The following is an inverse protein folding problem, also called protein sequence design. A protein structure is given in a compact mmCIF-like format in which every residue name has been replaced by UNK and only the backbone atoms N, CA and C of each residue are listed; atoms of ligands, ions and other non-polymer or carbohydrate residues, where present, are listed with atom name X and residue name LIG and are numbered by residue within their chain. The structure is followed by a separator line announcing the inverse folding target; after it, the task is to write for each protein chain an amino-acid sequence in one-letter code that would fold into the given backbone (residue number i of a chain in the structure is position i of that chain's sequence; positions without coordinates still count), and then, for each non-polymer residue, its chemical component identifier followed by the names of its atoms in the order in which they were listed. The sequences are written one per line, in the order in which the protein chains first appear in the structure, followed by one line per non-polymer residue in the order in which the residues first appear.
data_IF_934246591443
#
_entry.id   IF_934246591443
#
_cell.length_a   1.000
_cell.length_b   1.000
_cell.length_c   1.000
_cell.angle_alpha   90.00
_cell.angle_beta   90.00
_cell.angle_gamma   90.00
#
_symmetry.space_group_name_H-M   'P 1'
#
loop_
_entity.id
_entity.type
_entity.pdbx_description
1 polymer ?
#
# COMPACT_ATOMS: atom_id res chain seq x y z
N UNK A 1 11.97 43.83 -56.43
CA UNK A 1 12.13 44.01 -55.22
C UNK A 1 10.96 42.36 -54.80
N UNK A 2 11.98 41.75 -54.34
CA UNK A 2 11.44 40.36 -53.91
C UNK A 2 11.05 40.11 -52.79
N UNK A 3 9.57 39.87 -52.95
CA UNK A 3 8.49 39.74 -51.30
C UNK A 3 9.04 38.24 -51.09
N UNK A 4 9.59 38.25 -49.17
CA UNK A 4 9.66 37.32 -48.65
C UNK A 4 8.31 36.76 -48.07
N UNK A 5 8.09 36.00 -48.26
CA UNK A 5 6.49 35.25 -47.25
C UNK A 5 7.54 34.23 -46.67
N UNK A 6 7.22 34.69 -44.69
CA UNK A 6 7.79 33.92 -43.80
C UNK A 6 6.71 32.64 -43.70
N UNK A 7 7.10 31.27 -43.62
CA UNK A 7 6.69 30.27 -43.58
C UNK A 7 6.31 30.37 -41.86
N UNK A 8 5.08 29.93 -41.58
CA UNK A 8 4.78 30.24 -39.87
C UNK A 8 5.12 28.83 -40.08
N UNK A 9 5.85 27.68 -39.38
CA UNK A 9 5.94 26.67 -38.63
C UNK A 9 5.09 26.34 -37.57
N UNK A 10 3.61 25.40 -37.75
CA UNK A 10 2.64 25.16 -36.69
C UNK A 10 3.23 24.18 -35.98
N UNK A 11 4.02 24.34 -35.11
CA UNK A 11 4.21 22.99 -33.97
C UNK A 11 3.23 22.18 -33.38
N UNK A 12 2.76 21.20 -34.21
CA UNK A 12 1.34 20.44 -33.30
C UNK A 12 1.81 20.29 -31.78
N UNK A 13 1.89 20.32 -30.59
CA UNK A 13 2.08 19.72 -29.23
C UNK A 13 0.97 18.54 -29.15
N UNK A 14 1.48 17.66 -29.63
CA UNK A 14 0.29 15.92 -29.44
C UNK A 14 0.41 16.25 -27.82
N UNK A 15 -0.65 16.85 -27.34
CA UNK A 15 -1.05 16.22 -25.59
C UNK A 15 -1.70 14.57 -25.76
N UNK A 16 -0.79 13.69 -25.50
CA UNK A 16 -0.74 12.50 -24.78
C UNK A 16 -1.74 12.41 -23.76
N UNK A 17 -2.65 12.26 -23.94
CA UNK A 17 -3.56 11.79 -22.76
C UNK A 17 -3.04 10.39 -22.31
N UNK A 18 -2.89 10.50 -21.04
CA UNK A 18 -2.53 9.28 -20.20
C UNK A 18 -3.71 9.04 -19.91
N UNK A 19 -4.41 8.16 -20.72
CA UNK A 19 -5.63 7.25 -19.65
C UNK A 19 -5.07 6.43 -18.64
N UNK A 20 -5.46 7.50 -17.21
CA UNK A 20 -5.42 6.64 -16.17
C UNK A 20 -6.36 5.37 -15.91
N UNK A 21 -5.53 4.11 -15.59
CA UNK A 21 -6.75 3.23 -15.66
C UNK A 21 -7.58 3.01 -14.80
N UNK A 22 -9.09 2.38 -14.32
CA UNK A 22 -9.66 2.78 -13.79
C UNK A 22 -9.45 2.22 -12.26
N UNK A 23 -9.67 2.75 -11.18
CA UNK A 23 -9.75 2.69 -9.82
C UNK A 23 -9.92 0.57 -9.72
N UNK A 24 -9.02 -0.04 -9.22
CA UNK A 24 -8.96 -1.59 -8.90
C UNK A 24 -9.25 -2.07 -10.23
N UNK A 25 -8.60 -1.96 -11.13
CA UNK A 25 -8.58 -2.79 -12.41
C UNK A 25 -7.07 -2.49 -12.45
N UNK A 26 -6.39 -3.77 -13.23
CA UNK A 26 -4.70 -3.86 -13.61
C UNK A 26 -5.18 -2.90 -15.30
N UNK A 27 -3.95 -2.48 -15.83
CA UNK A 27 -3.63 -1.51 -16.95
C UNK A 27 -2.81 -2.96 -17.85
N UNK A 28 -2.86 -2.76 -18.97
CA UNK A 28 -2.71 -3.97 -19.68
C UNK A 28 -0.94 -4.14 -19.56
N UNK A 29 -0.37 -2.85 -19.29
CA UNK A 29 1.39 -3.23 -19.27
C UNK A 29 1.21 -3.76 -17.97
N UNK A 30 0.43 -3.70 -16.50
CA UNK A 30 0.81 -4.24 -15.55
C UNK A 30 0.37 -5.60 -15.39
N UNK A 31 -0.54 -6.34 -16.65
CA UNK A 31 -0.76 -7.56 -16.75
C UNK A 31 -0.08 -8.38 -17.88
N UNK A 32 0.54 -7.75 -18.71
CA UNK A 32 2.23 -8.25 -19.18
C UNK A 32 2.96 -8.09 -17.96
N UNK A 33 3.77 -7.60 -17.24
CA UNK A 33 4.59 -7.23 -16.32
C UNK A 33 4.18 -8.57 -14.80
N UNK A 34 3.05 -8.83 -14.90
CA UNK A 34 2.85 -10.35 -13.74
C UNK A 34 2.12 -9.83 -12.83
N UNK A 35 1.72 -8.08 -12.61
CA UNK A 35 0.97 -7.86 -11.63
C UNK A 35 -0.16 -8.37 -11.18
N UNK A 36 -0.55 -8.92 -10.16
CA UNK A 36 -2.17 -9.17 -9.74
C UNK A 36 -2.94 -8.38 -9.16
N UNK A 37 -4.10 -7.89 -9.18
CA UNK A 37 -5.04 -7.50 -8.70
C UNK A 37 -5.53 -8.24 -7.01
N UNK A 38 -5.58 -7.36 -5.95
CA UNK A 38 -5.75 -8.21 -5.14
C UNK A 38 -6.93 -8.02 -4.25
N UNK A 39 -7.37 -6.84 -4.79
CA UNK A 39 -9.26 -6.07 -4.38
C UNK A 39 -9.61 -4.98 -5.88
N UNK A 40 -11.26 -5.71 -5.58
CA UNK A 40 -11.96 -5.63 -6.94
C UNK A 40 -12.73 -4.04 -6.92
N UNK A 41 -12.45 -3.75 -6.12
CA UNK A 41 -13.34 -2.42 -5.59
C UNK A 41 -15.23 -2.48 -4.72
N UNK A 42 -15.31 -3.87 -5.07
CA UNK A 42 -16.55 -4.34 -4.28
C UNK A 42 -16.53 -5.17 -3.72
N UNK A 43 -15.89 -5.91 -2.98
CA UNK A 43 -16.51 -6.78 -2.00
C UNK A 43 -14.90 -7.50 -1.42
N UNK A 44 -15.12 -8.08 -0.44
CA UNK A 44 -13.89 -8.92 0.54
C UNK A 44 -13.73 -10.16 -0.05
N UNK A 45 -14.23 -10.78 -1.11
CA UNK A 45 -13.52 -11.74 -1.94
C UNK A 45 -12.38 -11.94 -1.86
N UNK A 46 -12.12 -13.12 -1.73
CA UNK A 46 -10.33 -13.39 -1.40
C UNK A 46 -9.48 -12.75 -0.22
N UNK A 47 -10.52 -12.03 0.57
CA UNK A 47 -9.91 -11.74 2.24
C UNK A 47 -11.11 -12.14 3.37
N UNK A 48 -10.00 -11.89 4.61
CA UNK A 48 -10.83 -12.55 5.49
C UNK A 48 -10.46 -11.87 6.70
N UNK A 49 -11.56 -11.25 7.13
CA UNK A 49 -11.25 -10.35 8.23
C UNK A 49 -11.44 -11.17 9.74
N UNK A 50 -10.79 -10.76 10.53
CA UNK A 50 -10.08 -11.35 11.87
C UNK A 50 -11.40 -11.60 13.04
N UNK A 51 -11.31 -12.03 13.61
CA UNK A 51 -12.68 -11.96 14.64
C UNK A 51 -12.72 -11.06 15.73
N UNK A 52 -11.92 -10.08 15.38
CA UNK A 52 -11.29 -9.20 17.06
C UNK A 52 -12.45 -8.17 17.05
N UNK A 53 -12.63 -7.34 16.25
CA UNK A 53 -13.83 -6.22 15.94
C UNK A 53 -13.80 -6.28 14.25
N UNK A 54 -14.68 -7.35 14.03
CA UNK A 54 -15.07 -7.41 12.34
C UNK A 54 -15.76 -6.61 11.75
N UNK A 55 -16.44 -5.81 12.80
CA UNK A 55 -17.50 -4.67 12.14
C UNK A 55 -16.58 -3.15 11.70
N UNK A 56 -15.10 -3.27 11.87
CA UNK A 56 -14.46 -1.86 11.37
C UNK A 56 -13.59 -2.25 10.26
N UNK A 57 -13.82 -3.13 9.67
CA UNK A 57 -13.17 -3.50 8.25
C UNK A 57 -14.56 -3.74 7.46
N UNK A 58 -14.88 -2.46 6.30
CA UNK A 58 -16.00 -2.79 5.74
C UNK A 58 -15.12 -2.20 4.13
N UNK A 59 -16.02 -2.28 2.79
CA UNK A 59 -16.22 -1.83 1.76
C UNK A 59 -16.94 -0.59 1.37
N UNK A 60 -16.20 0.38 1.42
CA UNK A 60 -16.93 2.06 0.78
C UNK A 60 -16.26 2.84 -0.18
N UNK A 61 -16.68 3.09 -0.84
CA UNK A 61 -16.22 3.89 -2.29
C UNK A 61 -15.22 3.40 -3.10
N UNK A 62 -15.29 2.77 -3.08
CA UNK A 62 -14.31 1.48 -3.76
C UNK A 62 -13.00 1.10 -3.01
N UNK A 63 -12.81 1.64 -1.67
CA UNK A 63 -11.88 1.24 -0.80
C UNK A 63 -12.09 0.69 0.17
N UNK A 64 -10.75 -0.35 0.52
CA UNK A 64 -11.09 -1.11 2.05
C UNK A 64 -11.50 -0.15 3.07
N UNK A 65 -11.94 -0.06 3.74
CA UNK A 65 -11.76 0.68 4.68
C UNK A 65 -11.98 0.16 6.53
N UNK A 66 -10.53 0.22 7.33
CA UNK A 66 -9.96 0.40 8.14
C UNK A 66 -10.49 1.24 8.95
N UNK A 67 -11.44 0.98 9.55
CA UNK A 67 -11.65 2.13 11.33
C UNK A 67 -12.36 1.44 12.30
N UNK A 68 -11.40 2.75 13.25
CA UNK A 68 -11.67 2.52 14.73
C UNK A 68 -11.00 1.42 15.59
N UNK A 69 -11.48 0.45 16.20
CA UNK A 69 -10.96 -0.20 17.36
C UNK A 69 -9.73 -1.48 16.66
N UNK A 70 -9.26 -2.08 17.34
CA UNK A 70 -8.08 -3.13 16.50
C UNK A 70 -8.74 -4.01 15.87
N UNK A 71 -8.52 -4.27 14.42
CA UNK A 71 -8.93 -4.87 13.62
C UNK A 71 -8.10 -5.66 12.38
N UNK A 72 -8.27 -6.23 11.80
CA UNK A 72 -7.15 -7.14 10.84
C UNK A 72 -7.91 -7.66 9.45
N UNK A 73 -7.44 -7.47 8.35
CA UNK A 73 -8.54 -8.43 7.07
C UNK A 73 -6.91 -8.89 6.56
N UNK A 74 -7.18 -9.59 6.39
CA UNK A 74 -6.13 -10.61 5.65
C UNK A 74 -6.46 -11.12 3.88
N UNK A 75 -5.17 -10.65 3.48
CA UNK A 75 -5.68 -11.44 1.57
C UNK A 75 -5.28 -12.61 2.04
N UNK A 76 -6.47 -13.81 1.35
CA UNK A 76 -6.85 -15.51 1.40
C UNK A 76 -6.37 -15.70 0.03
N UNK A 77 -6.89 -15.17 -0.73
CA UNK A 77 -6.71 -15.54 -2.42
C UNK A 77 -5.40 -16.18 -2.98
N UNK A 78 -5.58 -16.99 -4.18
CA UNK A 78 -4.51 -17.85 -4.96
C UNK A 78 -3.23 -16.59 -4.62
N UNK A 79 -2.37 -17.54 -4.57
CA UNK A 79 -0.67 -17.08 -4.75
C UNK A 79 -0.92 -15.85 -3.11
N UNK A 80 -1.86 -16.05 -2.00
CA UNK A 80 -1.63 -15.28 -0.77
C UNK A 80 0.55 -15.55 -0.04
N UNK A 81 0.75 -16.88 -0.66
CA UNK A 81 2.20 -16.98 0.50
C UNK A 81 3.14 -16.02 -0.81
N UNK A 82 3.54 -14.74 -0.40
CA UNK A 82 4.70 -14.69 -0.87
C UNK A 82 5.94 -14.24 -0.36
N UNK A 83 6.96 -14.25 -0.88
CA UNK A 83 8.56 -14.62 0.24
C UNK A 83 9.17 -12.83 -1.00
N UNK A 84 9.49 -12.51 -1.77
CA UNK A 84 9.73 -11.55 -2.84
C UNK A 84 8.67 -10.72 -3.17
N UNK A 85 8.56 -9.88 -3.51
CA UNK A 85 7.60 -9.15 -4.21
C UNK A 85 7.40 -7.67 -3.80
N UNK A 86 6.64 -7.04 -5.16
CA UNK A 86 6.34 -5.88 -4.97
C UNK A 86 4.79 -5.29 -5.21
N UNK A 87 4.90 -4.82 -4.18
CA UNK A 87 3.35 -4.56 -3.42
C UNK A 87 3.17 -2.89 -3.87
N UNK A 88 1.64 -2.74 -4.46
CA UNK A 88 1.48 -0.84 -4.17
C UNK A 88 0.00 -1.10 -4.05
N UNK A 89 -0.21 -0.06 -3.42
CA UNK A 89 -1.71 0.73 -2.84
C UNK A 89 -2.07 1.90 -3.17
N UNK A 90 -3.16 2.58 -3.70
CA UNK A 90 -3.36 4.03 -2.99
C UNK A 90 -3.82 4.24 -1.66
N UNK A 91 -3.30 5.34 -0.97
CA UNK A 91 -3.55 5.06 0.74
C UNK A 91 -4.20 6.47 1.04
N UNK A 92 -4.97 6.21 1.59
CA UNK A 92 -5.81 7.70 2.53
C UNK A 92 -6.04 7.82 3.86
N UNK A 93 -5.43 8.49 4.82
CA UNK A 93 -5.74 9.13 5.90
C UNK A 93 -6.70 10.09 6.56
N UNK A 94 -7.18 9.33 7.25
CA UNK A 94 -8.12 10.84 8.08
C UNK A 94 -7.66 11.21 8.79
N UNK A 95 -7.38 13.08 9.41
CA UNK A 95 -6.47 13.41 10.63
C UNK A 95 -6.46 12.58 11.82
N UNK A 96 -5.22 12.24 12.35
CA UNK A 96 -4.95 11.65 13.76
C UNK A 96 -5.22 10.02 13.33
N UNK A 97 -4.96 9.49 11.86
CA UNK A 97 -5.40 8.06 11.97
C UNK A 97 -3.70 7.07 11.77
N UNK A 98 -3.77 6.31 12.09
CA UNK A 98 -2.99 5.21 12.36
C UNK A 98 -3.42 3.68 11.83
N UNK A 99 -2.37 3.10 11.26
CA UNK A 99 -2.48 2.18 10.64
C UNK A 99 -1.77 1.39 9.58
N UNK A 100 -1.58 -0.08 9.13
CA UNK A 100 -0.07 -0.96 8.65
C UNK A 100 -0.70 -1.47 7.46
N UNK A 101 0.22 -1.76 6.83
CA UNK A 101 0.22 -3.05 5.88
C UNK A 101 1.03 -3.98 6.74
N UNK A 102 0.99 -4.91 7.05
CA UNK A 102 1.25 -6.29 7.07
C UNK A 102 1.75 -6.69 6.31
N UNK A 103 2.79 -7.41 6.10
CA UNK A 103 2.97 -8.58 5.12
C UNK A 103 4.10 -9.49 5.73
N UNK A 104 4.26 -10.59 5.07
CA UNK A 104 5.07 -11.84 5.12
C UNK A 104 4.23 -12.37 6.29
N UNK A 105 2.55 -11.98 7.06
CA UNK A 105 1.86 -12.23 7.76
C UNK A 105 0.86 -13.51 7.93
N UNK A 106 0.10 -14.15 8.71
CA UNK A 106 -0.46 -15.09 8.63
C UNK A 106 -2.51 -14.48 9.22
N UNK A 107 -2.97 -15.21 8.59
CA UNK A 107 -4.39 -15.26 9.39
C UNK A 107 -4.74 -15.44 10.68
N UNK A 108 -5.08 -14.49 11.80
CA UNK A 108 -5.01 -15.17 12.72
C UNK A 108 -6.51 -14.43 13.74
N UNK A 109 -6.95 -15.69 14.66
CA UNK A 109 -8.40 -14.65 14.81
C UNK A 109 -8.46 -14.05 15.45
N UNK A 110 -7.78 -13.31 16.46
CA UNK A 110 -6.97 -11.94 17.16
C UNK A 110 -6.16 -11.81 17.41
N UNK A 111 -5.57 -10.35 17.90
CA UNK A 111 -4.18 -10.41 18.35
C UNK A 111 -3.40 -9.12 17.34
N UNK A 112 -2.32 -9.04 17.31
CA UNK A 112 -1.49 -8.36 16.64
C UNK A 112 -1.07 -9.34 15.72
N UNK A 113 -0.80 -9.05 14.53
CA UNK A 113 -0.08 -9.88 13.39
C UNK A 113 1.57 -10.15 13.50
N UNK A 114 2.13 -11.41 13.34
CA UNK A 114 3.63 -11.51 12.87
C UNK A 114 3.51 -11.30 11.85
N UNK A 115 5.15 -11.07 11.35
CA UNK A 115 5.39 -10.05 10.11
C UNK A 115 5.81 -8.82 10.10
N UNK A 116 6.26 -8.34 8.82
CA UNK A 116 6.80 -6.70 9.59
C UNK A 116 5.23 -5.80 8.76
N UNK A 117 5.57 -4.97 9.17
CA UNK A 117 4.26 -3.80 9.40
C UNK A 117 4.80 -2.87 9.06
N UNK A 118 4.55 -2.15 7.76
CA UNK A 118 4.96 -0.98 7.21
C UNK A 118 3.62 0.09 7.14
N UNK A 119 3.97 1.59 8.18
CA UNK A 119 3.39 1.71 8.57
C UNK A 119 2.18 2.94 8.33
N UNK A 120 1.65 2.92 8.65
CA UNK A 120 0.35 4.24 7.64
C UNK A 120 0.26 5.25 9.07
N UNK A 121 0.48 6.65 8.86
CA UNK A 121 0.70 7.27 10.07
C UNK A 121 1.31 8.90 9.65
N UNK A 122 0.00 9.93 9.25
CA UNK A 122 0.31 11.00 9.24
C UNK A 122 0.42 11.88 10.28
N UNK A 123 -0.58 12.49 10.64
CA UNK A 123 -0.78 13.39 11.83
C UNK A 123 -1.48 12.51 13.40
N UNK A 124 -1.55 11.13 13.46
CA UNK A 124 -1.77 10.34 14.45
C UNK A 124 -0.09 10.72 15.19
N UNK A 125 -0.75 10.47 16.98
CA UNK A 125 0.46 11.27 18.33
C UNK A 125 1.85 10.08 17.77
N UNK A 126 1.65 9.11 17.58
CA UNK A 126 3.25 8.45 17.55
C UNK A 126 3.94 8.99 16.54
N UNK A 127 5.13 9.00 16.62
CA UNK A 127 6.11 9.65 16.27
C UNK A 127 6.33 8.92 14.93
N UNK A 128 6.03 7.59 14.83
CA UNK A 128 6.72 6.71 13.88
C UNK A 128 5.62 7.00 12.50
N UNK A 129 6.02 7.27 11.96
CA UNK A 129 5.20 8.13 10.19
C UNK A 129 5.47 7.24 9.23
N UNK A 130 4.17 7.32 8.27
CA UNK A 130 4.16 6.05 7.21
C UNK A 130 5.59 6.05 6.20
N UNK A 131 5.54 4.39 6.09
CA UNK A 131 6.77 4.56 5.05
C UNK A 131 8.10 3.50 6.05
N UNK A 132 7.79 3.93 7.50
CA UNK A 132 9.00 3.14 8.55
C UNK A 132 7.99 1.60 8.02
N UNK A 133 9.27 0.99 8.53
CA UNK A 133 9.12 -0.54 8.86
C UNK A 133 8.85 -0.80 10.10
N UNK A 134 8.03 -0.98 11.51
CA UNK A 134 7.53 -0.62 12.42
C UNK A 134 9.08 -1.33 12.95
N UNK A 135 8.89 -0.80 14.10
CA UNK A 135 9.61 -0.99 15.12
C UNK A 135 11.53 -0.91 14.38
N UNK A 136 12.02 -1.12 13.43
CA UNK A 136 12.86 -1.86 12.73
C UNK A 136 13.31 -0.95 12.29
N UNK A 137 12.78 -0.39 11.56
CA UNK A 137 13.86 1.29 10.17
C UNK A 137 12.37 2.38 10.21
N UNK A 138 12.50 3.62 11.32
CA UNK A 138 11.55 4.42 11.29
C UNK A 138 11.57 5.63 10.84
N UNK A 139 10.72 6.08 9.69
CA UNK A 139 10.53 7.58 9.39
C UNK A 139 9.96 8.31 10.36
N UNK A 140 10.22 10.01 10.72
CA UNK A 140 9.77 10.52 11.58
C UNK A 140 8.97 11.66 10.86
N UNK A 141 9.23 11.69 9.19
CA UNK A 141 8.56 12.76 8.82
C UNK A 141 6.72 12.43 8.09
N UNK A 142 6.31 12.82 7.95
CA UNK A 142 5.05 12.47 7.25
C UNK A 142 5.23 12.93 5.41
N UNK A 143 5.06 11.58 5.17
CA UNK A 143 5.65 11.91 3.43
C UNK A 143 4.38 12.10 2.91
N UNK A 144 3.30 12.11 3.59
CA UNK A 144 2.01 12.40 2.72
C UNK A 144 0.87 13.27 3.51
N UNK A 145 -0.33 13.84 3.08
CA UNK A 145 -1.02 14.66 3.44
C UNK A 145 -2.46 13.44 4.12
N UNK A 146 -3.05 14.15 5.00
CA UNK A 146 -4.85 13.57 5.46
C UNK A 146 -5.52 13.85 4.64
N UNK A 147 -6.65 13.18 4.11
CA UNK A 147 -7.84 13.49 3.30
C UNK A 147 -7.07 13.57 1.37
N UNK A 148 -5.80 12.81 1.69
CA UNK A 148 -5.38 13.22 0.06
C UNK A 148 -5.05 11.62 -0.18
N UNK A 149 -5.45 10.93 -1.48
CA UNK A 149 -4.93 10.16 -1.88
C UNK A 149 -3.69 9.77 -2.44
N UNK A 150 -2.50 9.18 -1.65
CA UNK A 150 -0.89 9.06 -1.98
C UNK A 150 -0.71 7.09 -2.38
N UNK A 151 0.49 6.99 -3.21
CA UNK A 151 0.50 5.88 -3.76
C UNK A 151 1.71 5.45 -3.15
N UNK A 152 1.16 4.23 -2.51
CA UNK A 152 2.55 3.22 -1.66
C UNK A 152 2.58 2.03 -2.07
N UNK A 153 4.27 2.27 -1.83
CA UNK A 153 4.76 1.20 -2.38
C UNK A 153 5.42 0.00 -1.18
N UNK A 154 5.89 -1.20 -1.37
CA UNK A 154 6.35 -2.14 -0.53
C UNK A 154 6.92 -3.12 -1.68
N UNK A 155 8.60 -2.84 -1.48
CA UNK A 155 9.53 -3.99 -2.16
C UNK A 155 10.33 -4.82 -1.64
N UNK A 156 9.91 -6.22 -1.14
CA UNK A 156 10.66 -7.16 -0.71
C UNK A 156 11.40 -8.10 -1.65
N UNK A 157 13.05 -7.95 -1.31
CA UNK A 157 13.76 -8.90 -2.41
C UNK A 157 15.30 -9.43 -1.03
N UNK A 158 14.61 -10.70 -0.97
CA UNK A 158 15.79 -11.54 -0.09
C UNK A 158 15.85 -10.63 1.38
N UNK A 159 16.45 -10.26 1.91
CA UNK A 159 16.57 -9.72 2.74
C UNK A 159 16.59 -7.92 3.10
N UNK A 160 16.26 -7.48 1.72
CA UNK A 160 15.70 -6.13 1.21
C UNK A 160 14.12 -6.07 1.62
N UNK A 161 13.94 -4.77 2.00
CA UNK A 161 12.45 -3.92 2.26
C UNK A 161 13.08 -2.65 1.81
N UNK A 162 11.81 -1.93 0.78
CA UNK A 162 12.37 -0.99 0.42
C UNK A 162 10.65 0.11 0.81
N UNK A 163 10.21 0.74 1.26
CA UNK A 163 8.72 1.18 0.78
C UNK A 163 9.11 3.00 0.49
N UNK A 164 8.17 3.03 -0.56
CA UNK A 164 8.01 4.49 -1.40
C UNK A 164 6.63 4.86 -1.09
N UNK A 165 6.47 6.56 -0.80
CA UNK A 165 5.54 7.04 -1.26
C UNK A 165 5.37 8.08 -2.41
N UNK A 166 4.53 7.95 -3.19
CA UNK A 166 4.71 8.66 -4.39
C UNK A 166 5.73 8.31 -5.42
N UNK A 167 6.40 7.13 -5.46
CA UNK A 167 7.46 7.20 -6.38
C UNK A 167 8.80 7.03 -5.57
N UNK A 168 8.88 8.28 -4.47
CA UNK A 168 10.07 8.50 -3.34
C UNK A 168 10.44 7.38 -2.83
N UNK A 169 11.42 6.96 -2.47
CA UNK A 169 12.14 5.74 -1.37
C UNK A 169 11.76 7.06 -0.01
N UNK A 170 11.30 6.09 0.76
CA UNK A 170 11.35 7.00 2.16
C UNK A 170 11.76 5.65 3.12
N UNK A 171 11.94 4.47 3.43
CA UNK A 171 12.72 3.54 4.11
C UNK A 171 13.52 2.62 3.08
N UNK A 172 15.08 2.33 3.18
CA UNK A 172 15.12 1.07 3.20
C UNK A 172 16.02 0.56 4.48
N UNK A 173 15.86 -0.51 4.56
CA UNK A 173 15.82 -1.82 5.95
C UNK A 173 16.62 -3.08 5.40
N UNK A 174 17.23 -3.52 5.61
CA UNK A 174 18.20 -5.05 5.55
C UNK A 174 18.06 -5.74 6.66
N UNK A 175 17.53 -6.89 6.46
CA UNK A 175 17.52 -7.73 7.79
C UNK A 175 18.77 -8.22 7.80
N UNK A 176 19.28 -7.54 9.34
CA UNK A 176 20.40 -8.70 9.95
C UNK A 176 20.35 -10.01 10.07
N UNK A 177 21.71 -10.83 9.93
CA UNK A 177 21.59 -12.38 10.10
C UNK A 177 21.07 -13.10 11.62
N UNK A 178 20.65 -12.46 12.35
CA UNK A 178 20.54 -12.69 13.66
C UNK A 178 18.64 -11.85 13.92
N UNK A 179 18.37 -11.76 13.32
CA UNK A 179 17.17 -11.37 13.32
C UNK A 179 15.87 -11.96 13.80
N UNK A 180 15.20 -11.74 15.36
CA UNK A 180 14.17 -13.01 15.84
C UNK A 180 13.20 -12.23 16.48
N UNK A 181 12.46 -12.77 17.02
CA UNK A 181 11.07 -12.78 17.18
C UNK A 181 10.05 -12.53 15.95
N UNK A 182 9.03 -12.01 15.87
CA UNK A 182 8.03 -12.15 14.91
C UNK A 182 7.95 -11.62 13.82
N UNK A 183 8.54 -9.77 14.06
CA UNK A 183 9.12 -9.46 13.33
C UNK A 183 10.45 -9.70 12.02
N UNK A 184 10.06 -10.44 11.66
CA UNK A 184 11.34 -10.70 10.50
C UNK A 184 10.98 -11.18 9.50
N UNK A 185 11.44 -11.01 8.28
CA UNK A 185 11.07 -11.35 6.87
C UNK A 185 11.17 -12.93 6.79
N UNK A 186 9.99 -13.23 6.14
CA UNK A 186 9.83 -14.95 5.88
C UNK A 186 8.77 -15.23 4.80
N UNK A 187 7.83 -15.58 5.02
CA UNK A 187 6.60 -15.70 4.17
C UNK A 187 5.57 -15.68 3.99
N UNK A 188 4.53 -14.82 3.46
CA UNK A 188 3.45 -14.58 4.09
C UNK A 188 2.37 -14.12 3.44
N UNK A 189 1.17 -13.48 3.58
CA UNK A 189 0.03 -12.30 3.27
C UNK A 189 0.17 -11.27 3.53
N UNK A 190 -0.37 -10.89 3.07
CA UNK A 190 -0.85 -9.35 3.19
C UNK A 190 -1.95 -8.80 4.05
N UNK A 191 -1.83 -7.69 5.43
CA UNK A 191 -2.87 -7.60 6.03
C UNK A 191 -2.73 -6.24 6.18
N UNK A 192 -4.54 -5.73 6.08
CA UNK A 192 -4.64 -4.32 6.21
C UNK A 192 -4.94 -3.94 7.78
N UNK A 193 -4.54 -2.75 8.50
CA UNK A 193 -4.85 -2.82 9.85
C UNK A 193 -6.17 -1.78 9.98
N UNK A 194 -6.77 -1.92 10.81
CA UNK A 194 -7.56 -0.86 11.98
C UNK A 194 -7.23 -1.00 12.89
N UNK A 195 -6.63 -0.12 13.64
CA UNK A 195 -5.83 0.57 14.78
C UNK A 195 -6.53 0.94 16.35
N UNK A 196 -7.00 2.20 16.11
CA UNK A 196 -7.84 2.64 17.54
C UNK A 196 -8.90 3.53 17.10
N UNK A 197 -9.73 3.72 17.95
CA UNK A 197 -11.18 4.66 17.88
C UNK A 197 -11.06 5.71 17.28
N UNK A 198 -10.02 7.11 16.96
CA UNK A 198 -10.01 7.73 16.20
C UNK A 198 -9.54 7.46 14.79
N UNK A 199 -9.17 6.23 14.25
CA UNK A 199 -8.05 6.00 12.91
C UNK A 199 -9.57 5.78 12.16
N UNK A 200 -9.04 6.26 10.86
CA UNK A 200 -9.63 6.26 9.49
C UNK A 200 -8.59 5.94 8.40
N UNK A 201 -8.09 4.55 7.70
CA UNK A 201 -7.65 4.20 6.76
C UNK A 201 -8.50 3.86 5.76
N UNK A 202 -8.41 4.26 4.48
CA UNK A 202 -8.51 3.73 2.99
C UNK A 202 -7.64 2.94 2.47
N UNK A 203 -7.87 2.31 1.70
CA UNK A 203 -6.88 1.19 0.91
C UNK A 203 -7.60 0.81 -0.20
N UNK A 204 -6.88 1.45 -1.71
CA UNK A 204 -7.70 0.74 -2.76
C UNK A 204 -6.44 0.65 -4.22
N UNK A 205 -7.18 0.07 -5.33
CA UNK A 205 -5.44 0.05 -6.04
C UNK A 205 -4.93 -1.35 -5.72
N UNK A 206 -5.30 -2.12 -5.05
CA UNK A 206 -4.08 -3.34 -4.23
C UNK A 206 -3.62 -4.15 -5.40
N UNK A 207 -2.99 -4.02 -5.50
CA UNK A 207 -1.95 -5.12 -6.51
C UNK A 207 -0.44 -5.57 -5.72
N UNK A 208 -0.13 -6.61 -6.28
CA UNK A 208 1.33 -7.16 -5.95
C UNK A 208 2.06 -7.94 -7.47
N UNK A 209 2.74 -8.26 -7.27
CA UNK A 209 3.84 -9.02 -8.18
C UNK A 209 5.03 -9.77 -7.24
N UNK A 210 5.21 -10.96 -7.86
CA UNK A 210 5.89 -11.89 -7.28
C UNK A 210 7.51 -11.43 -8.20
N UNK A 211 8.74 -11.40 -7.09
CA UNK A 211 10.31 -10.88 -7.96
C UNK A 211 10.99 -12.05 -7.95
#
# INVERSE_FOLDING_TARGET
MKKIIPSLLLVLFSFATVLSAADNALSKSEKADGWKLLFNGKNLNNWKIDKWNPERISVKDGAIKCHGKPSMVYYTGKGKEMTDFHFKADVMTKPGSNGGIFFHTQYQDKGWPVGHEAQINQTQKDPVKTGSVYIVKKNLEAPAKDNEWFHYEIIVKGKRVETKVDGKTVVVYNEGKNAKGTRKLSKGTIGLQAHDPGSTVLVKNIKVKSL
#
